data_IF_575730120561
#
_entry.id   IF_575730120561
#
_cell.length_a   1.000
_cell.length_b   1.000
_cell.length_c   1.000
_cell.angle_alpha   90.00
_cell.angle_beta   90.00
_cell.angle_gamma   90.00
#
_symmetry.space_group_name_H-M   'P 1'
#
loop_
_entity.id
_entity.type
_entity.pdbx_description
1 polymer ?
#
# COMPACT_ATOMS: atom_id res chain seq x y z
N UNK A 1 -15.47 4.85 -29.42
CA UNK A 1 -15.05 5.91 -28.85
C UNK A 1 -15.69 6.24 -27.60
N UNK A 2 -14.98 5.97 -26.36
CA UNK A 2 -13.92 5.88 -25.91
C UNK A 2 -13.37 4.16 -25.07
N UNK A 3 -12.52 3.71 -25.30
CA UNK A 3 -12.01 2.29 -24.85
C UNK A 3 -10.84 2.92 -24.01
N UNK A 4 -11.59 3.43 -22.75
CA UNK A 4 -10.49 3.23 -21.18
C UNK A 4 -9.86 1.80 -21.08
N UNK A 5 -9.69 1.49 -21.34
CA UNK A 5 -8.56 0.21 -21.04
C UNK A 5 -7.55 1.02 -20.18
N UNK A 6 -7.44 0.37 -18.95
CA UNK A 6 -7.29 -0.15 -17.70
C UNK A 6 -7.27 -1.27 -17.02
N UNK A 7 -6.48 -2.54 -17.74
CA UNK A 7 -6.67 -3.69 -17.00
C UNK A 7 -5.03 -3.50 -16.63
N UNK A 8 -5.31 -2.80 -15.33
CA UNK A 8 -4.48 -2.86 -14.52
C UNK A 8 -5.26 -3.13 -12.68
N UNK A 9 -4.92 -4.02 -12.64
CA UNK A 9 -5.96 -4.15 -11.29
C UNK A 9 -4.99 -3.60 -10.10
N UNK A 10 -5.58 -2.08 -9.85
CA UNK A 10 -5.21 -1.61 -8.37
C UNK A 10 -6.25 -1.78 -7.31
N UNK A 11 -5.54 -2.41 -6.78
CA UNK A 11 -5.88 -2.64 -5.60
C UNK A 11 -5.93 -1.46 -4.38
N UNK A 12 -7.22 -1.06 -4.31
CA UNK A 12 -7.56 0.12 -3.43
C UNK A 12 -7.85 -0.57 -2.07
N UNK A 13 -7.13 -0.68 -1.23
CA UNK A 13 -6.91 -0.92 0.27
C UNK A 13 -7.24 0.17 0.96
N UNK A 14 -8.86 -0.15 2.11
CA UNK A 14 -8.58 0.95 2.75
C UNK A 14 -8.85 0.74 4.16
N UNK A 15 -8.14 1.16 5.27
CA UNK A 15 -7.43 1.20 6.39
C UNK A 15 -8.21 1.79 7.43
N UNK A 16 -9.04 1.15 8.33
CA UNK A 16 -9.97 2.02 9.64
C UNK A 16 -8.96 1.90 10.92
N UNK A 17 -8.53 2.95 10.77
CA UNK A 17 -7.70 2.97 12.45
C UNK A 17 -8.48 2.57 13.64
N UNK A 18 -9.44 3.01 13.25
CA UNK A 18 -10.25 2.08 14.17
C UNK A 18 -11.11 3.84 15.23
N UNK A 19 -10.64 4.87 14.59
CA UNK A 19 -11.25 6.14 15.11
C UNK A 19 -11.90 6.76 14.43
N UNK A 20 -12.09 5.90 13.18
CA UNK A 20 -13.36 6.23 12.41
C UNK A 20 -12.34 7.18 11.08
N UNK A 21 -11.62 7.35 10.95
CA UNK A 21 -10.09 7.49 9.88
C UNK A 21 -10.36 6.71 9.09
N UNK A 22 -11.18 6.33 7.95
CA UNK A 22 -10.36 5.99 6.24
C UNK A 22 -9.43 6.37 5.68
N UNK A 23 -8.33 5.81 5.88
CA UNK A 23 -7.37 6.40 5.26
C UNK A 23 -7.39 5.06 3.43
N UNK A 24 -7.06 5.53 2.42
CA UNK A 24 -7.43 5.00 1.66
C UNK A 24 -5.97 4.80 0.74
N UNK A 25 -5.47 3.53 0.56
CA UNK A 25 -4.03 3.15 0.05
C UNK A 25 -3.90 2.55 -1.41
N UNK A 26 -2.89 2.87 -1.94
CA UNK A 26 -2.77 2.08 -3.38
C UNK A 26 -1.72 0.77 -3.90
N UNK A 27 -2.38 -0.24 -3.37
CA UNK A 27 -1.62 -1.63 -3.76
C UNK A 27 -0.42 -1.62 -4.91
N UNK A 28 0.63 -0.74 -4.39
CA UNK A 28 1.41 -1.39 -5.18
C UNK A 28 2.42 -2.52 -6.06
N UNK A 29 2.41 -3.18 -4.82
CA UNK A 29 3.32 -4.61 -4.96
C UNK A 29 3.46 -5.40 -3.49
N UNK A 30 3.32 -6.51 -4.06
CA UNK A 30 3.16 -7.96 -3.01
C UNK A 30 4.60 -8.57 -2.93
N UNK A 31 4.84 -8.80 -1.84
CA UNK A 31 6.57 -9.32 -1.72
C UNK A 31 6.05 -10.50 -0.40
N UNK A 32 6.72 -11.51 -0.72
CA UNK A 32 6.46 -13.07 -0.05
C UNK A 32 7.62 -12.89 0.92
N UNK A 33 7.63 -12.81 2.24
CA UNK A 33 9.15 -12.87 3.10
C UNK A 33 8.57 -13.75 4.26
N UNK A 34 9.40 -14.83 4.55
CA UNK A 34 9.43 -15.76 5.77
C UNK A 34 8.07 -16.59 5.88
N UNK A 35 7.43 -16.67 4.72
CA UNK A 35 6.18 -17.39 4.76
C UNK A 35 4.61 -16.56 4.64
N UNK A 36 4.60 -15.12 4.96
CA UNK A 36 4.16 -14.08 5.27
C UNK A 36 3.93 -13.25 3.61
N UNK A 37 2.72 -12.96 3.94
CA UNK A 37 2.53 -11.99 2.58
C UNK A 37 2.73 -10.51 2.61
N UNK A 38 3.22 -9.75 2.12
CA UNK A 38 3.62 -8.39 2.97
C UNK A 38 3.15 -7.40 1.66
N UNK A 39 2.49 -6.09 1.57
CA UNK A 39 1.91 -5.19 0.66
C UNK A 39 2.69 -3.85 0.67
N UNK A 40 2.80 -3.69 -0.19
CA UNK A 40 3.56 -1.89 -0.47
C UNK A 40 2.17 -1.21 -0.88
N UNK A 41 2.31 0.05 -0.11
CA UNK A 41 1.06 0.93 -0.06
C UNK A 41 1.51 2.50 -0.32
N UNK A 42 1.00 3.04 -1.21
CA UNK A 42 1.23 4.09 -1.53
C UNK A 42 -0.47 5.16 -0.68
N UNK A 43 0.09 5.96 0.17
CA UNK A 43 -1.14 7.12 0.21
C UNK A 43 -1.66 7.84 -0.65
N UNK A 44 -3.24 7.33 -0.88
CA UNK A 44 -3.33 8.20 -1.62
C UNK A 44 -3.82 9.64 -1.52
N UNK A 45 -3.82 10.54 -1.70
CA UNK A 45 -4.15 12.05 -1.63
C UNK A 45 -5.83 12.26 -1.65
N UNK A 46 -6.39 12.74 -0.29
CA UNK A 46 -8.01 12.61 -0.04
C UNK A 46 -8.65 13.72 -1.38
N UNK A 47 -9.24 13.08 -1.91
CA UNK A 47 -10.17 13.59 -3.03
C UNK A 47 -9.99 15.16 -3.01
N UNK A 48 -10.67 15.94 -1.37
CA UNK A 48 -10.81 16.87 -0.72
C UNK A 48 -9.51 18.31 -1.02
N UNK A 49 -8.22 17.96 -1.81
CA UNK A 49 -6.92 18.78 -2.25
C UNK A 49 -7.27 18.82 -3.39
N UNK A 50 -7.18 20.08 -3.83
CA UNK A 50 -7.14 20.74 -5.12
C UNK A 50 -5.92 20.26 -6.11
N UNK A 51 -6.40 19.97 -7.72
CA UNK A 51 -5.19 19.51 -8.05
C UNK A 51 -4.39 21.02 -8.38
N UNK A 52 -2.86 20.25 -7.59
CA UNK A 52 -1.63 21.20 -7.54
C UNK A 52 -1.70 21.86 -6.27
N UNK A 53 -2.56 21.55 -5.13
CA UNK A 53 -1.94 21.39 -3.72
C UNK A 53 -0.72 21.03 -3.51
N UNK A 54 0.28 21.64 -2.93
CA UNK A 54 1.27 21.07 -2.57
C UNK A 54 1.31 20.92 -0.94
N UNK A 55 0.09 20.64 -0.49
CA UNK A 55 -0.51 20.86 0.53
C UNK A 55 -0.60 19.69 1.96
N UNK A 56 -0.56 18.63 0.28
CA UNK A 56 0.18 17.50 1.29
C UNK A 56 1.29 16.67 0.70
N UNK A 57 2.37 16.30 1.63
CA UNK A 57 3.39 15.73 1.47
C UNK A 57 3.56 14.54 0.39
N UNK A 58 4.52 13.86 0.06
CA UNK A 58 4.75 13.13 -0.92
C UNK A 58 3.57 11.99 -0.67
N UNK A 59 3.40 11.18 -1.49
CA UNK A 59 2.79 10.09 -1.28
C UNK A 59 3.66 9.36 -0.05
N UNK A 60 3.12 9.08 1.08
CA UNK A 60 3.56 7.95 2.01
C UNK A 60 3.74 6.66 1.50
N UNK A 61 4.71 5.91 1.36
CA UNK A 61 4.65 4.69 1.13
C UNK A 61 5.16 3.66 2.73
N UNK A 62 4.04 2.97 2.85
CA UNK A 62 3.70 1.54 3.68
C UNK A 62 3.87 0.47 3.61
N UNK A 63 4.28 -0.42 4.37
CA UNK A 63 4.56 -1.60 4.08
C UNK A 63 3.70 -2.65 5.17
N UNK A 64 2.31 -3.35 4.74
CA UNK A 64 1.61 -3.49 5.34
C UNK A 64 1.93 -5.28 5.26
N UNK A 65 1.58 -6.30 6.40
CA UNK A 65 1.35 -7.53 6.25
C UNK A 65 0.00 -7.91 6.02
N UNK A 66 -0.01 -8.53 4.93
CA UNK A 66 -1.61 -9.17 4.65
C UNK A 66 -1.72 -10.83 5.42
N UNK A 67 -2.78 -10.13 6.75
CA UNK A 67 -3.07 -11.68 7.32
C UNK A 67 -4.42 -12.47 6.90
N UNK A 68 -4.43 -13.61 6.92
CA UNK A 68 -6.14 -14.03 6.12
C UNK A 68 -7.12 -14.47 7.26
N UNK A 69 -7.35 -13.56 7.68
CA UNK A 69 -8.68 -14.15 8.89
C UNK A 69 -9.63 -14.01 7.79
N UNK A 70 -10.59 -15.29 8.23
CA UNK A 70 -11.71 -15.46 7.69
C UNK A 70 -11.83 -16.10 6.32
N UNK A 71 -10.66 -16.01 5.69
CA UNK A 71 -10.60 -16.02 3.96
C UNK A 71 -10.94 -14.88 3.11
N UNK A 72 -10.62 -13.30 4.29
CA UNK A 72 -10.25 -12.09 3.62
C UNK A 72 -9.05 -11.75 4.15
N UNK A 73 -8.83 -10.74 3.08
CA UNK A 73 -7.39 -10.33 3.44
C UNK A 73 -7.38 -8.91 3.82
N UNK A 74 -6.56 -9.56 5.68
CA UNK A 74 -6.35 -7.88 6.40
C UNK A 74 -4.93 -7.36 6.41
N UNK A 75 -4.90 -6.38 6.15
CA UNK A 75 -4.01 -5.46 6.03
C UNK A 75 -3.50 -5.14 7.70
N UNK A 76 -2.36 -5.60 8.37
CA UNK A 76 -2.48 -5.51 9.55
C UNK A 76 -0.70 -4.53 9.69
N UNK A 77 0.18 -4.17 10.69
CA UNK A 77 0.96 -3.50 10.64
C UNK A 77 1.81 -4.36 10.81
N UNK A 78 3.65 -4.74 10.44
CA UNK A 78 4.11 -5.37 10.32
C UNK A 78 4.95 -4.82 11.59
N UNK A 79 5.81 -5.50 12.13
CA UNK A 79 6.56 -6.08 13.34
C UNK A 79 8.00 -5.27 12.38
N UNK A 80 8.57 -4.34 13.34
CA UNK A 80 9.96 -3.52 13.15
C UNK A 80 11.22 -4.81 12.16
N UNK A 81 11.06 -5.93 12.47
CA UNK A 81 12.07 -6.73 12.04
C UNK A 81 11.67 -7.09 10.02
N UNK A 82 10.49 -7.11 10.62
CA UNK A 82 9.78 -7.79 9.56
C UNK A 82 9.49 -6.83 8.31
N UNK A 83 9.12 -5.36 8.64
CA UNK A 83 9.07 -4.23 7.68
C UNK A 83 10.54 -3.88 7.44
N UNK A 84 11.84 -4.00 8.60
CA UNK A 84 13.02 -3.54 7.83
C UNK A 84 13.36 -4.92 6.78
N UNK A 85 13.20 -6.16 6.69
CA UNK A 85 13.49 -6.94 5.94
C UNK A 85 12.96 -7.28 4.36
N UNK A 86 11.76 -6.47 4.93
CA UNK A 86 10.89 -6.22 3.20
C UNK A 86 11.74 -4.97 2.99
N UNK A 87 11.22 -3.98 3.62
CA UNK A 87 11.97 -3.05 3.15
C UNK A 87 13.23 -2.71 2.17
N UNK A 88 14.25 -3.83 2.79
CA UNK A 88 15.43 -4.10 1.92
C UNK A 88 14.90 -5.07 0.75
N UNK A 89 14.05 -5.99 0.65
CA UNK A 89 13.85 -6.79 -0.47
C UNK A 89 13.56 -5.59 -1.45
N UNK A 90 12.60 -4.83 -1.17
CA UNK A 90 11.75 -3.59 -1.80
C UNK A 90 12.65 -2.81 -2.81
N UNK A 91 14.24 -2.16 -1.36
CA UNK A 91 15.08 -1.05 -1.77
C UNK A 91 15.98 -2.25 -3.15
N UNK A 92 16.41 -3.74 -2.56
CA UNK A 92 17.54 -4.28 -3.29
C UNK A 92 16.46 -4.61 -4.84
N UNK A 93 15.75 -4.17 -4.93
CA UNK A 93 14.57 -5.09 -6.24
C UNK A 93 14.59 -3.73 -7.03
N UNK A 94 14.39 -2.19 -6.03
CA UNK A 94 14.51 -1.36 -6.86
C UNK A 94 15.81 -0.55 -7.61
N UNK A 95 17.11 -1.40 -6.99
CA UNK A 95 18.46 -0.55 -7.23
C UNK A 95 19.12 -1.58 -8.45
N UNK A 96 18.25 -2.28 -9.32
CA UNK A 96 19.24 -2.78 -10.43
C UNK A 96 18.66 -2.02 -12.14
N UNK A 97 18.54 -0.49 -11.73
CA UNK A 97 18.84 0.34 -12.77
C UNK A 97 20.11 1.17 -13.14
#
# INVERSE_FOLDING_TARGET
MVEQGYEGEMSVVVIDDGEGNEMYYEEDMIINHEGKEFAVLISLPPEECEPGCKCHEEPEVIIARIDQEDGEDVYVAPTDEEFESVLALYEAGLDEE
#
